data_IF_557456713740
#
_entry.id   IF_557456713740
#
_cell.length_a   1.000
_cell.length_b   1.000
_cell.length_c   1.000
_cell.angle_alpha   90.00
_cell.angle_beta   90.00
_cell.angle_gamma   90.00
#
_symmetry.space_group_name_H-M   'P 1'
#
loop_
_entity.id
_entity.type
_entity.pdbx_description
1 polymer ?
#
# COMPACT_ATOMS: atom_id res chain seq x y z
N UNK A 1 13.06 -10.89 25.87
CA UNK A 1 14.13 -10.25 24.74
C UNK A 1 13.74 -11.02 22.97
N UNK A 2 13.45 -9.76 22.79
CA UNK A 2 12.76 -10.42 21.45
C UNK A 2 14.11 -10.76 20.20
N UNK A 3 13.65 -12.08 19.77
CA UNK A 3 14.83 -12.70 18.87
C UNK A 3 14.38 -12.54 17.59
N UNK A 4 15.62 -12.04 16.84
CA UNK A 4 15.12 -11.73 14.92
C UNK A 4 15.49 -12.83 14.48
N UNK A 5 14.02 -12.95 14.13
CA UNK A 5 13.88 -14.45 12.83
C UNK A 5 14.77 -13.73 12.44
N UNK A 6 15.69 -15.26 11.71
CA UNK A 6 16.15 -15.79 10.82
C UNK A 6 15.23 -16.09 9.71
N UNK A 7 14.79 -15.36 8.68
CA UNK A 7 13.41 -15.57 7.70
C UNK A 7 14.39 -15.38 6.28
N UNK A 8 13.62 -16.11 5.51
CA UNK A 8 13.78 -16.89 4.44
C UNK A 8 13.93 -14.99 3.63
N UNK A 9 14.86 -15.31 2.35
CA UNK A 9 14.83 -13.89 2.12
C UNK A 9 13.70 -13.72 1.06
N UNK A 10 12.82 -14.44 0.23
CA UNK A 10 12.20 -15.20 -0.43
C UNK A 10 10.83 -13.85 0.33
N UNK A 11 10.53 -13.97 1.63
CA UNK A 11 9.69 -13.35 2.12
C UNK A 11 10.24 -11.82 2.56
N UNK A 12 11.25 -11.01 2.37
CA UNK A 12 11.39 -9.73 2.62
C UNK A 12 11.39 -10.04 1.11
N UNK A 13 11.44 -10.09 -0.03
CA UNK A 13 11.98 -9.99 -1.10
C UNK A 13 10.44 -9.55 -1.94
N UNK A 14 9.30 -10.51 -0.83
CA UNK A 14 8.00 -10.34 -1.14
C UNK A 14 7.19 -9.35 -0.69
N UNK A 15 7.61 -8.56 0.70
CA UNK A 15 7.14 -7.55 1.49
C UNK A 15 7.01 -6.67 0.60
N UNK A 16 7.98 -6.51 -0.83
CA UNK A 16 8.16 -5.52 -1.45
C UNK A 16 7.59 -5.62 -2.90
N UNK A 17 7.09 -6.80 -3.27
CA UNK A 17 6.93 -7.34 -4.62
C UNK A 17 5.50 -6.48 -4.94
N UNK A 18 5.58 -5.72 -5.87
CA UNK A 18 4.57 -4.48 -6.50
C UNK A 18 3.32 -5.74 -6.82
N UNK A 19 2.03 -5.66 -6.96
CA UNK A 19 1.05 -6.42 -7.64
C UNK A 19 0.78 -6.00 -9.23
N UNK A 20 1.11 -7.23 -10.54
CA UNK A 20 1.31 -6.49 -11.54
C UNK A 20 -0.09 -6.10 -11.85
N UNK A 21 0.05 -4.97 -13.15
CA UNK A 21 -1.09 -4.24 -12.93
C UNK A 21 -2.20 -4.95 -13.99
N UNK A 22 -1.86 -5.88 -14.55
CA UNK A 22 -2.72 -7.01 -15.27
C UNK A 22 -3.39 -8.26 -14.37
N UNK A 23 -3.17 -8.23 -12.81
CA UNK A 23 -4.12 -8.71 -12.23
C UNK A 23 -4.99 -7.83 -10.62
N UNK A 24 -4.60 -6.80 -11.00
CA UNK A 24 -5.39 -5.61 -10.45
C UNK A 24 -7.25 -5.65 -11.26
N UNK A 25 -7.65 -5.56 -9.82
CA UNK A 25 -9.81 -5.33 -10.43
C UNK A 25 -9.37 -3.97 -9.86
N UNK A 26 -10.35 -3.70 -10.39
CA UNK A 26 -11.20 -2.55 -10.26
C UNK A 26 -12.57 -2.36 -9.83
N UNK A 27 -13.02 -1.58 -8.88
CA UNK A 27 -14.65 -1.34 -8.20
C UNK A 27 -15.19 -0.36 -8.07
N UNK A 28 -16.05 -0.20 -8.68
CA UNK A 28 -16.91 1.28 -7.82
C UNK A 28 -16.78 1.64 -6.39
N UNK A 29 -16.32 3.09 -6.05
CA UNK A 29 -16.17 3.00 -4.93
C UNK A 29 -16.99 4.35 -4.64
N UNK A 30 -17.97 4.60 -5.41
CA UNK A 30 -19.25 5.45 -5.42
C UNK A 30 -18.80 6.96 -6.62
N UNK A 31 -19.25 8.12 -5.66
CA UNK A 31 -19.09 9.09 -6.17
C UNK A 31 -18.06 10.26 -5.36
N UNK A 32 -17.30 10.83 -5.38
CA UNK A 32 -16.33 12.05 -5.07
C UNK A 32 -16.72 13.11 -5.96
N UNK A 33 -16.82 14.35 -5.62
CA UNK A 33 -16.87 15.40 -5.78
C UNK A 33 -17.35 15.64 -7.78
N UNK A 34 -18.63 14.69 -8.05
CA UNK A 34 -19.21 14.52 -8.85
C UNK A 34 -18.47 13.53 -10.33
N UNK A 35 -17.02 13.13 -9.46
CA UNK A 35 -16.02 11.69 -10.67
C UNK A 35 -16.66 10.37 -9.46
N UNK A 36 -16.60 9.67 -10.58
CA UNK A 36 -17.31 7.88 -10.30
C UNK A 36 -15.16 7.99 -9.52
N UNK A 37 -15.26 7.36 -8.13
CA UNK A 37 -13.78 6.77 -7.48
C UNK A 37 -13.82 5.22 -8.16
N UNK A 38 -13.33 4.95 -8.70
CA UNK A 38 -12.30 3.63 -9.00
C UNK A 38 -11.36 3.14 -7.83
N UNK A 39 -11.90 1.95 -7.67
CA UNK A 39 -10.90 1.30 -6.12
C UNK A 39 -10.18 0.02 -6.42
N UNK A 40 -9.38 0.10 -6.84
CA UNK A 40 -8.35 -1.31 -6.95
C UNK A 40 -8.25 -2.30 -5.94
N UNK A 41 -8.33 -2.97 -6.26
CA UNK A 41 -8.33 -4.36 -5.23
C UNK A 41 -7.97 -6.29 -6.41
N UNK A 42 -7.28 -6.84 -5.49
CA UNK A 42 -7.28 -8.23 -5.87
C UNK A 42 -8.28 -9.25 -5.38
N UNK A 43 -7.97 -10.06 -6.76
CA UNK A 43 -8.91 -11.37 -6.19
C UNK A 43 -9.21 -11.95 -4.97
N UNK A 44 -9.73 -12.60 -4.75
CA UNK A 44 -9.60 -13.61 -3.06
C UNK A 44 -9.06 -14.92 -3.57
N UNK A 45 -8.95 -15.09 -4.82
CA UNK A 45 -7.59 -16.49 -5.96
C UNK A 45 -6.28 -15.69 -5.81
N UNK A 46 -6.40 -14.88 -6.20
CA UNK A 46 -5.02 -13.82 -6.43
C UNK A 46 -4.51 -13.97 -5.00
N UNK A 47 -5.25 -13.43 -4.15
CA UNK A 47 -4.56 -13.26 -2.42
C UNK A 47 -4.13 -14.70 -1.90
N UNK A 48 -5.08 -15.60 -2.32
CA UNK A 48 -4.51 -17.47 -1.62
C UNK A 48 -3.42 -17.95 -2.88
N UNK A 49 -3.40 -17.48 -4.03
CA UNK A 49 -1.87 -17.59 -4.86
C UNK A 49 -0.72 -16.93 -4.06
N UNK A 50 -0.70 -15.92 -3.99
CA UNK A 50 0.51 -15.30 -3.62
C UNK A 50 0.73 -15.83 -1.97
N UNK A 51 -0.13 -15.77 -0.98
CA UNK A 51 -0.02 -16.71 0.08
C UNK A 51 0.37 -18.29 0.16
N UNK A 52 0.13 -18.76 -0.92
CA UNK A 52 0.44 -19.89 -1.33
C UNK A 52 2.20 -20.24 -1.95
N UNK A 53 2.48 -19.13 -2.77
CA UNK A 53 3.49 -19.06 -2.91
C UNK A 53 4.74 -18.38 -2.16
N UNK A 54 3.99 -17.52 -1.21
CA UNK A 54 5.36 -16.94 -0.21
C UNK A 54 5.19 -18.14 0.63
N UNK A 55 4.27 -18.58 1.76
CA UNK A 55 4.46 -19.25 2.35
C UNK A 55 4.76 -20.53 2.24
N UNK A 56 4.75 -20.83 0.96
CA UNK A 56 4.67 -22.28 0.61
C UNK A 56 3.69 -23.27 0.99
N UNK A 57 2.20 -22.73 1.22
CA UNK A 57 1.18 -23.83 1.27
C UNK A 57 1.36 -23.42 3.13
N UNK A 58 2.22 -23.23 3.73
CA UNK A 58 2.36 -22.82 4.88
C UNK A 58 1.55 -22.17 6.16
N UNK A 59 0.15 -21.65 5.64
CA UNK A 59 -0.56 -21.01 6.32
C UNK A 59 -2.05 -21.70 6.77
N UNK A 60 -2.63 -21.10 7.44
CA UNK A 60 -4.39 -21.57 7.53
C UNK A 60 -4.98 -20.13 8.01
N UNK A 61 -6.27 -20.07 7.31
CA UNK A 61 -7.41 -19.50 8.09
C UNK A 61 -8.61 -19.77 8.61
N UNK A 62 -8.93 -19.42 9.53
CA UNK A 62 -9.87 -19.75 10.54
C UNK A 62 -10.66 -18.88 10.89
N UNK A 63 -11.96 -18.65 10.61
CA UNK A 63 -13.69 -17.56 10.68
C UNK A 63 -13.56 -18.10 12.44
N UNK A 64 -13.30 -17.43 13.02
CA UNK A 64 -13.49 -17.27 14.72
C UNK A 64 -14.38 -16.46 14.74
N UNK A 65 -15.50 -15.73 13.89
CA UNK A 65 -16.77 -15.33 14.44
C UNK A 65 -17.17 -14.55 12.68
N UNK A 66 -18.98 -14.67 12.84
CA UNK A 66 -19.91 -14.28 11.99
C UNK A 66 -20.97 -13.74 12.91
N UNK A 67 -21.64 -12.41 12.08
CA UNK A 67 -23.07 -12.70 12.55
C UNK A 67 -23.90 -11.25 11.47
N UNK A 68 -24.59 -11.15 11.25
CA UNK A 68 -25.51 -10.50 10.44
C UNK A 68 -26.07 -8.52 11.90
N UNK A 69 -25.36 -7.24 11.28
CA UNK A 69 -25.61 -6.16 12.03
C UNK A 69 -26.92 -5.81 11.40
N UNK A 70 -27.91 -5.30 12.01
CA UNK A 70 -29.58 -4.64 11.61
C UNK A 70 -28.77 -3.16 11.52
N UNK A 71 -28.47 -2.50 10.43
CA UNK A 71 -28.16 -0.67 9.72
C UNK A 71 -29.13 0.06 10.53
N UNK A 72 -28.19 0.92 10.94
CA UNK A 72 -29.10 2.28 11.12
C UNK A 72 -29.81 2.81 10.14
N UNK A 73 -30.93 3.58 10.24
CA UNK A 73 -31.34 4.22 9.42
C UNK A 73 -30.22 5.05 8.86
N UNK A 74 -30.50 5.64 7.78
CA UNK A 74 -29.36 6.96 6.96
C UNK A 74 -30.07 8.10 7.39
N UNK A 75 -29.11 9.42 7.90
CA UNK A 75 -29.48 10.42 7.90
C UNK A 75 -28.43 11.35 6.79
N UNK A 76 -30.00 12.00 5.87
CA UNK A 76 -28.60 12.61 5.23
C UNK A 76 -28.71 14.18 5.70
N UNK A 77 -27.24 14.17 5.99
CA UNK A 77 -26.88 15.99 6.62
C UNK A 77 -26.80 16.95 5.56
N UNK A 78 -26.96 16.28 4.67
CA UNK A 78 -27.42 17.74 3.56
C UNK A 78 -29.13 18.03 3.45
N UNK A 79 -29.82 17.12 3.79
CA UNK A 79 -31.22 17.90 3.95
C UNK A 79 -31.81 18.92 4.78
N UNK A 80 -32.58 19.62 4.84
CA UNK A 80 -33.24 20.38 5.79
C UNK A 80 -33.90 19.38 7.25
N UNK A 81 -33.80 20.12 8.35
CA UNK A 81 -34.46 18.85 9.22
C UNK A 81 -35.70 18.78 8.70
N UNK A 82 -36.49 19.63 8.27
CA UNK A 82 -38.12 19.65 8.33
C UNK A 82 -38.52 18.66 7.15
N UNK A 83 -37.65 18.03 6.25
CA UNK A 83 -37.78 17.05 5.66
C UNK A 83 -36.73 16.09 5.53
N UNK A 84 -36.32 15.87 6.79
CA UNK A 84 -35.57 14.82 7.20
C UNK A 84 -36.39 13.29 7.43
N UNK A 85 -36.40 12.57 6.57
CA UNK A 85 -36.83 11.02 6.82
C UNK A 85 -36.21 10.06 7.28
N UNK A 86 -35.99 9.46 7.92
CA UNK A 86 -35.23 8.11 8.02
C UNK A 86 -35.12 6.81 6.91
N UNK A 87 -34.30 6.93 6.17
CA UNK A 87 -34.00 6.23 5.00
C UNK A 87 -33.34 4.80 5.90
N UNK A 88 -34.61 3.49 5.46
CA UNK A 88 -34.02 1.75 6.09
C UNK A 88 -33.23 1.37 5.04
N UNK A 89 -32.40 1.11 5.88
CA UNK A 89 -30.53 0.44 5.19
C UNK A 89 -30.83 -0.97 5.06
N UNK A 90 -30.42 -1.58 4.28
CA UNK A 90 -29.96 -2.87 4.21
C UNK A 90 -29.36 -3.62 5.66
N UNK A 91 -29.11 -4.65 6.01
CA UNK A 91 -28.55 -5.03 7.06
C UNK A 91 -26.88 -5.70 6.43
N UNK A 92 -26.11 -5.30 7.12
CA UNK A 92 -24.48 -5.88 6.97
C UNK A 92 -23.76 -7.27 7.74
N UNK A 93 -23.57 -8.46 6.68
CA UNK A 93 -22.83 -9.07 7.30
C UNK A 93 -21.41 -9.03 7.45
N UNK A 94 -20.79 -9.66 8.75
CA UNK A 94 -19.61 -9.32 8.96
C UNK A 94 -19.53 -10.56 9.55
N UNK A 95 -17.56 -10.63 9.00
CA UNK A 95 -16.60 -11.94 9.39
C UNK A 95 -15.30 -11.69 10.16
N UNK A 96 -14.98 -12.08 10.44
CA UNK A 96 -13.77 -12.13 11.54
C UNK A 96 -13.17 -13.16 11.22
N UNK A 97 -12.11 -13.53 11.08
CA UNK A 97 -11.01 -14.78 11.10
C UNK A 97 -9.41 -14.25 11.51
N UNK A 98 -8.69 -15.33 11.79
CA UNK A 98 -7.20 -15.28 11.87
C UNK A 98 -6.65 -16.01 11.06
N UNK A 99 -5.59 -15.15 10.35
CA UNK A 99 -4.91 -15.75 9.43
C UNK A 99 -3.56 -16.06 9.85
N UNK A 100 -2.74 -17.34 10.27
CA UNK A 100 -1.86 -18.21 10.66
C UNK A 100 -0.94 -18.08 9.47
N UNK A 101 0.48 -17.77 9.92
CA UNK A 101 1.59 -18.04 9.12
C UNK A 101 2.70 -18.53 9.48
N UNK A 102 2.90 -20.20 9.17
CA UNK A 102 4.12 -20.97 9.69
C UNK A 102 5.64 -20.37 9.27
N UNK A 103 6.53 -19.93 10.49
CA UNK A 103 7.49 -19.61 9.18
C UNK A 103 8.45 -20.92 10.06
N UNK A 104 9.87 -21.05 9.51
CA UNK A 104 10.41 -22.03 9.49
C UNK A 104 12.02 -20.99 10.14
N UNK A 105 12.57 -20.88 10.82
CA UNK A 105 13.93 -20.15 10.87
C UNK A 105 14.71 -21.13 10.43
N UNK A 106 15.58 -20.83 9.76
CA UNK A 106 16.76 -21.66 8.73
C UNK A 106 17.48 -21.40 9.86
N UNK A 107 17.95 -20.33 11.01
CA UNK A 107 18.80 -20.95 11.62
C UNK A 107 18.78 -22.11 12.51
N UNK A 108 17.77 -22.34 13.14
CA UNK A 108 17.26 -22.98 14.68
C UNK A 108 16.76 -24.01 13.79
N UNK A 109 15.78 -23.79 12.72
CA UNK A 109 14.89 -24.94 12.36
C UNK A 109 13.59 -24.86 12.72
N UNK A 110 13.37 -24.02 14.19
CA UNK A 110 12.25 -23.90 14.96
C UNK A 110 11.26 -23.28 14.44
N UNK A 111 9.74 -23.59 14.51
CA UNK A 111 8.79 -23.40 13.78
C UNK A 111 8.03 -21.94 14.67
N UNK A 112 7.50 -21.15 14.10
CA UNK A 112 7.26 -19.94 14.75
C UNK A 112 5.57 -19.56 14.07
N UNK A 113 4.82 -19.18 14.44
CA UNK A 113 3.23 -18.96 14.18
C UNK A 113 3.12 -17.18 14.44
N UNK A 114 2.96 -17.01 12.35
CA UNK A 114 2.47 -15.56 12.83
C UNK A 114 0.95 -15.41 12.51
N UNK A 115 0.48 -14.82 13.50
CA UNK A 115 -1.09 -14.21 13.51
C UNK A 115 -1.70 -13.27 13.16
N UNK A 116 -2.75 -12.66 12.25
CA UNK A 116 -3.03 -11.63 11.72
C UNK A 116 -4.64 -12.07 12.38
N UNK A 117 -5.27 -11.05 12.39
CA UNK A 117 -6.51 -10.69 12.59
C UNK A 117 -7.18 -9.95 11.09
N UNK A 118 -8.38 -10.62 10.86
CA UNK A 118 -8.98 -10.07 9.85
C UNK A 118 -10.16 -9.58 9.88
N UNK A 119 -10.81 -8.14 9.67
CA UNK A 119 -11.94 -8.40 9.24
C UNK A 119 -12.84 -7.78 8.30
N UNK A 120 -13.85 -8.64 7.60
CA UNK A 120 -14.63 -8.56 6.18
C UNK A 120 -16.16 -7.93 6.46
N UNK A 121 -16.54 -7.56 5.46
CA UNK A 121 -18.23 -7.17 5.85
C UNK A 121 -18.82 -7.20 4.06
N UNK A 122 -19.73 -7.21 4.12
CA UNK A 122 -20.69 -7.65 3.20
C UNK A 122 -22.32 -6.68 3.09
N UNK A 123 -22.74 -6.03 2.13
CA UNK A 123 -24.38 -5.40 2.80
C UNK A 123 -24.84 -6.73 2.06
N UNK A 124 -25.89 -7.05 2.72
CA UNK A 124 -27.32 -7.51 2.37
C UNK A 124 -28.07 -7.00 1.68
N UNK A 125 -27.94 -7.58 -0.36
CA UNK A 125 -28.79 -7.03 -1.00
C UNK A 125 -29.29 -8.40 -1.92
N UNK A 126 -30.52 -8.19 -2.29
CA UNK A 126 -31.92 -9.27 -2.71
C UNK A 126 -32.04 -10.23 -2.35
N UNK A 127 -32.56 -11.36 -2.96
CA UNK A 127 -33.09 -12.44 -2.69
C UNK A 127 -31.99 -13.46 -2.21
N UNK A 128 -32.79 -14.57 -1.82
CA UNK A 128 -32.11 -15.45 -0.65
C UNK A 128 -30.78 -16.00 -1.75
N UNK A 129 -30.99 -16.42 -2.86
CA UNK A 129 -29.78 -16.87 -4.09
C UNK A 129 -28.83 -15.77 -4.00
N UNK A 130 -29.27 -14.71 -3.74
CA UNK A 130 -27.62 -13.60 -3.85
C UNK A 130 -27.26 -13.56 -2.12
N UNK A 131 -28.13 -13.83 -1.63
CA UNK A 131 -27.65 -13.55 -0.23
C UNK A 131 -26.72 -15.41 0.72
N UNK A 132 -26.57 -16.08 -0.24
CA UNK A 132 -26.35 -17.57 0.31
C UNK A 132 -25.15 -17.75 0.44
N UNK A 133 -24.11 -16.54 -0.49
CA UNK A 133 -22.86 -16.21 -0.56
C UNK A 133 -22.30 -15.36 0.06
N UNK A 134 -23.10 -14.24 1.25
CA UNK A 134 -23.14 -13.50 1.77
C UNK A 134 -22.05 -13.50 2.54
N UNK A 135 -21.89 -14.55 3.29
CA UNK A 135 -20.37 -14.69 4.17
C UNK A 135 -19.06 -15.10 3.67
N UNK A 136 -19.30 -16.11 2.27
CA UNK A 136 -18.16 -16.22 2.01
C UNK A 136 -17.31 -15.03 1.02
N UNK A 137 -18.17 -14.07 0.64
CA UNK A 137 -18.02 -12.56 0.12
C UNK A 137 -17.28 -12.17 1.41
N UNK A 138 -17.92 -12.09 2.47
CA UNK A 138 -17.16 -11.55 3.89
C UNK A 138 -16.28 -11.92 4.14
N UNK A 139 -15.95 -13.00 4.66
CA UNK A 139 -15.14 -14.16 4.54
C UNK A 139 -13.64 -13.32 3.84
N UNK A 140 -13.64 -13.65 2.47
CA UNK A 140 -12.64 -13.22 1.39
C UNK A 140 -12.34 -11.73 2.12
N UNK A 141 -13.16 -10.72 1.90
CA UNK A 141 -12.82 -9.62 2.61
C UNK A 141 -11.70 -9.45 3.86
N UNK A 142 -12.07 -10.04 4.59
CA UNK A 142 -11.12 -10.67 5.94
C UNK A 142 -10.13 -11.45 5.83
N UNK A 143 -10.21 -12.44 5.07
CA UNK A 143 -9.28 -12.98 4.42
C UNK A 143 -7.82 -12.07 3.98
N UNK A 144 -8.27 -11.10 2.87
CA UNK A 144 -7.47 -10.37 2.02
C UNK A 144 -7.01 -9.26 2.88
N UNK A 145 -7.81 -8.73 4.18
CA UNK A 145 -7.44 -7.78 5.59
C UNK A 145 -6.13 -8.44 5.94
N UNK A 146 -6.63 -9.82 6.67
CA UNK A 146 -5.89 -10.20 7.73
C UNK A 146 -4.29 -10.20 6.34
N UNK A 147 -4.45 -10.79 5.45
CA UNK A 147 -2.88 -10.63 4.25
C UNK A 147 -2.70 -9.21 4.46
N UNK A 148 -3.18 -8.42 4.19
CA UNK A 148 -2.76 -6.78 3.99
C UNK A 148 -1.60 -7.00 5.23
N UNK A 149 -1.98 -6.89 6.44
CA UNK A 149 -0.99 -7.06 7.49
C UNK A 149 -0.02 -7.68 7.61
N UNK A 150 0.46 -9.08 6.84
CA UNK A 150 1.65 -9.08 6.36
C UNK A 150 2.30 -9.13 5.10
N UNK A 151 1.52 -7.74 4.57
CA UNK A 151 2.40 -7.23 3.13
C UNK A 151 1.70 -7.51 2.05
N UNK A 152 0.95 -8.51 1.92
CA UNK A 152 -0.67 -9.21 0.51
C UNK A 152 -1.24 -7.46 -0.13
N UNK A 153 -0.36 -7.26 -1.05
CA UNK A 153 -1.73 -6.13 -1.95
C UNK A 153 -1.29 -4.70 -0.94
N UNK A 154 -0.01 -4.41 -0.10
CA UNK A 154 0.00 -3.34 0.31
C UNK A 154 -0.35 -2.11 -0.40
N UNK A 155 0.83 -1.97 -1.40
CA UNK A 155 0.81 -1.62 -2.50
C UNK A 155 -0.54 -0.57 -3.24
N UNK A 156 -1.62 -1.58 -3.62
CA UNK A 156 -2.57 -1.05 -3.79
C UNK A 156 -3.55 -0.28 -3.33
N UNK A 157 -2.92 0.35 -2.02
CA UNK A 157 -3.38 0.94 -0.68
C UNK A 157 -2.31 2.58 -0.82
N UNK A 158 -1.05 2.22 -1.19
CA UNK A 158 -0.45 3.53 -1.37
C UNK A 158 -1.29 4.25 -2.35
N UNK A 159 -0.74 5.55 -2.01
CA UNK A 159 -1.05 7.06 -3.06
C UNK A 159 0.49 6.86 -3.82
N UNK A 160 0.89 7.76 -5.45
CA UNK A 160 2.05 7.63 -5.93
C UNK A 160 3.52 8.02 -4.90
N UNK A 161 3.39 8.63 -3.84
CA UNK A 161 4.12 9.34 -3.12
C UNK A 161 5.09 8.42 -2.09
N UNK A 162 3.85 7.36 -1.61
CA UNK A 162 4.20 6.99 -0.76
C UNK A 162 4.79 5.65 -1.36
N UNK A 163 3.94 4.68 -3.06
CA UNK A 163 4.62 4.07 -3.43
C UNK A 163 6.06 4.39 -4.26
N UNK A 164 6.58 5.01 -4.33
CA UNK A 164 7.67 6.15 -4.07
C UNK A 164 8.82 5.67 -3.52
N UNK A 165 8.36 5.72 -2.06
CA UNK A 165 8.95 5.72 -0.84
C UNK A 165 9.45 4.63 -0.73
N UNK A 166 8.30 3.38 -0.66
CA UNK A 166 8.30 2.03 -0.35
C UNK A 166 9.01 1.41 -1.52
N UNK A 167 9.14 1.78 -2.55
CA UNK A 167 9.88 1.59 -3.82
C UNK A 167 11.29 1.54 -3.70
N UNK A 168 11.75 2.91 -2.93
CA UNK A 168 13.20 3.06 -3.16
C UNK A 168 13.68 2.50 -1.72
N UNK A 169 12.88 2.33 -0.79
CA UNK A 169 13.48 1.33 0.15
C UNK A 169 13.46 -0.02 -0.30
N UNK A 170 12.92 -0.24 -1.20
CA UNK A 170 12.91 -1.80 -1.23
C UNK A 170 13.53 -2.49 -2.51
N UNK A 171 13.85 -1.72 -3.99
CA UNK A 171 15.00 -1.30 -5.06
C UNK A 171 15.86 -1.98 -4.82
N UNK A 172 16.97 -1.63 -3.12
CA UNK A 172 17.78 -1.09 -3.07
C UNK A 172 18.62 -2.61 -1.97
N UNK A 173 17.86 -3.66 -1.77
CA UNK A 173 17.86 -4.64 -0.90
C UNK A 173 18.37 -5.42 -1.86
N UNK A 174 18.53 -5.42 -3.12
CA UNK A 174 18.60 -6.38 -4.07
C UNK A 174 20.44 -6.12 -4.72
N UNK A 175 20.97 -4.67 -4.29
CA UNK A 175 22.20 -4.47 -4.32
C UNK A 175 22.15 -3.08 -3.62
N UNK A 176 22.90 -3.17 -2.33
CA UNK A 176 22.98 -1.92 -1.35
C UNK A 176 21.76 -1.10 -0.90
N UNK A 177 21.97 -1.80 0.37
CA UNK A 177 20.91 -0.63 1.35
C UNK A 177 21.41 0.44 1.48
N UNK A 178 21.25 1.69 0.79
CA UNK A 178 21.58 2.92 1.16
C UNK A 178 21.01 3.66 1.67
N UNK A 179 19.72 3.71 1.92
CA UNK A 179 19.09 4.46 2.88
C UNK A 179 18.72 4.27 4.31
N UNK A 180 19.38 2.28 4.62
CA UNK A 180 18.96 1.66 5.71
C UNK A 180 19.70 2.60 6.82
N UNK A 181 20.92 2.85 7.38
CA UNK A 181 21.39 3.54 8.22
C UNK A 181 21.06 4.81 8.58
N UNK A 182 20.39 5.52 7.66
CA UNK A 182 19.90 6.88 7.77
C UNK A 182 18.70 7.10 8.99
N UNK A 183 18.47 7.92 9.51
CA UNK A 183 17.63 8.56 10.57
C UNK A 183 16.06 8.99 9.90
N UNK A 184 14.89 8.95 10.71
CA UNK A 184 13.67 8.56 9.67
C UNK A 184 13.45 10.41 9.13
N UNK A 185 14.51 11.44 10.06
CA UNK A 185 14.78 12.93 9.03
C UNK A 185 15.17 12.77 7.91
N UNK A 186 16.20 11.82 8.21
CA UNK A 186 17.24 11.74 6.29
C UNK A 186 16.39 10.87 5.70
N UNK A 187 15.68 10.31 5.77
CA UNK A 187 14.93 9.36 4.82
C UNK A 187 13.55 10.38 4.33
N UNK A 188 13.13 11.23 5.08
CA UNK A 188 11.70 11.99 5.07
C UNK A 188 12.88 13.54 3.80
N UNK A 189 13.77 13.90 4.35
CA UNK A 189 14.27 14.90 3.61
C UNK A 189 14.91 14.39 2.29
N UNK A 190 15.12 12.96 2.09
CA UNK A 190 15.39 12.42 0.80
C UNK A 190 13.95 12.19 -0.12
N UNK A 191 13.19 11.71 0.70
CA UNK A 191 11.50 11.75 -0.28
C UNK A 191 11.03 13.29 -0.55
N UNK A 192 11.24 14.14 0.07
CA UNK A 192 10.62 15.36 -0.18
C UNK A 192 10.91 16.09 -1.22
N UNK A 193 12.76 16.15 -1.23
CA UNK A 193 13.32 15.77 -2.33
C UNK A 193 13.11 15.69 -3.59
N UNK A 194 13.09 14.38 -3.78
CA UNK A 194 12.68 13.34 -4.87
C UNK A 194 11.64 14.02 -5.53
N UNK A 195 10.35 13.93 -4.54
CA UNK A 195 8.74 14.92 -4.71
C UNK A 195 8.91 15.45 -5.77
N UNK A 196 9.64 16.55 -5.12
CA UNK A 196 10.01 18.24 -5.55
C UNK A 196 10.60 18.12 -6.98
N UNK A 197 11.83 17.00 -7.40
CA UNK A 197 12.64 17.15 -8.75
C UNK A 197 11.65 16.37 -9.61
N UNK A 198 10.72 15.43 -9.54
CA UNK A 198 9.40 14.79 -9.73
C UNK A 198 8.62 15.74 -10.83
N UNK A 199 7.43 16.71 -9.83
CA UNK A 199 7.13 17.47 -9.85
C UNK A 199 7.52 18.77 -11.17
N UNK A 200 8.74 19.13 -10.43
CA UNK A 200 9.27 19.76 -11.35
C UNK A 200 9.23 19.33 -12.83
N UNK A 201 9.77 18.28 -13.44
CA UNK A 201 10.16 17.69 -14.52
C UNK A 201 8.62 17.07 -15.12
N UNK A 202 7.18 16.90 -14.49
CA UNK A 202 6.39 16.70 -14.89
C UNK A 202 5.26 18.05 -15.09
N UNK A 203 5.94 19.07 -14.24
CA UNK A 203 4.77 20.31 -14.27
C UNK A 203 5.34 21.22 -15.47
N UNK A 204 6.68 21.64 -15.99
CA UNK A 204 7.22 22.42 -16.11
C UNK A 204 7.70 21.38 -18.00
N UNK A 205 7.26 21.95 -19.12
CA UNK A 205 8.03 21.15 -20.23
C UNK A 205 8.85 22.02 -20.74
N UNK A 206 9.63 22.15 -19.88
CA UNK A 206 10.58 23.50 -20.19
C UNK A 206 12.27 22.71 -19.65
N UNK A 207 12.37 21.49 -18.49
CA UNK A 207 13.11 21.12 -17.91
C UNK A 207 12.99 18.49 -17.87
N UNK A 208 13.52 18.34 -19.61
CA UNK A 208 13.31 17.39 -19.50
C UNK A 208 14.29 16.43 -18.50
N UNK A 209 14.36 15.01 -18.13
CA UNK A 209 15.01 14.37 -17.48
C UNK A 209 16.59 14.63 -17.28
N UNK A 210 17.04 14.50 -18.81
CA UNK A 210 18.58 14.37 -19.48
C UNK A 210 19.13 15.79 -19.03
N UNK A 211 18.21 16.97 -19.42
CA UNK A 211 18.30 18.42 -18.33
C UNK A 211 18.44 18.36 -17.12
N UNK A 212 17.81 17.75 -16.37
CA UNK A 212 17.70 17.54 -14.79
C UNK A 212 18.52 16.65 -14.36
N UNK A 213 19.49 15.65 -15.11
CA UNK A 213 20.91 14.96 -14.61
C UNK A 213 21.78 15.92 -14.80
N UNK A 214 21.54 16.89 -16.08
CA UNK A 214 23.26 17.70 -16.33
C UNK A 214 22.99 18.73 -15.26
N UNK A 215 22.18 19.06 -14.31
CA UNK A 215 22.08 20.07 -13.77
C UNK A 215 22.84 19.72 -12.20
N UNK A 216 22.30 18.11 -12.47
CA UNK A 216 23.04 17.40 -11.14
C UNK A 216 24.73 17.60 -11.17
N UNK A 217 24.68 17.26 -12.39
CA UNK A 217 26.73 16.34 -12.83
C UNK A 217 26.98 17.70 -12.98
N UNK A 218 26.65 18.65 -13.51
CA UNK A 218 26.92 20.67 -13.29
C UNK A 218 26.97 20.63 -11.59
N UNK A 219 25.98 21.06 -10.70
CA UNK A 219 26.03 21.70 -9.80
C UNK A 219 27.15 20.61 -8.38
N UNK A 220 27.31 19.46 -8.97
CA UNK A 220 28.05 18.49 -8.09
C UNK A 220 29.46 18.35 -8.65
N UNK A 221 30.02 18.73 -9.66
CA UNK A 221 31.31 18.90 -10.64
C UNK A 221 31.28 17.52 -11.14
N UNK A 222 30.29 16.72 -10.97
CA UNK A 222 30.55 15.26 -11.41
C UNK A 222 30.56 13.91 -10.81
N UNK A 223 30.85 14.92 -9.34
CA UNK A 223 30.34 13.66 -8.47
C UNK A 223 29.39 12.61 -8.05
N UNK A 224 28.04 13.58 -8.65
CA UNK A 224 27.00 12.66 -8.62
C UNK A 224 26.79 12.77 -10.62
N UNK A 225 26.17 11.17 -10.72
CA UNK A 225 25.75 11.05 -12.29
C UNK A 225 24.68 10.42 -12.62
N UNK A 226 23.98 10.41 -11.27
CA UNK A 226 22.90 9.18 -10.87
C UNK A 226 22.18 9.57 -9.59
N UNK A 227 20.34 10.21 -9.45
CA UNK A 227 19.90 10.46 -8.49
C UNK A 227 19.96 9.66 -7.49
N UNK A 228 20.05 8.21 -7.99
CA UNK A 228 20.27 7.42 -7.09
C UNK A 228 21.04 6.99 -5.96
N UNK A 229 22.13 7.76 -6.09
CA UNK A 229 23.69 7.60 -5.81
C UNK A 229 23.76 8.70 -4.86
N UNK A 230 23.11 10.08 -4.62
CA UNK A 230 22.99 10.92 -3.67
C UNK A 230 22.78 10.83 -2.70
N UNK A 231 23.54 10.99 -1.32
CA UNK A 231 22.99 11.08 0.32
C UNK A 231 21.92 12.30 0.16
N UNK A 232 21.09 11.60 1.07
CA UNK A 232 19.73 12.76 1.71
C UNK A 232 20.09 13.92 1.45
N UNK A 233 21.04 14.72 2.29
CA UNK A 233 21.39 16.23 2.65
C UNK A 233 22.16 16.54 1.66
N UNK A 234 22.90 15.97 0.48
CA UNK A 234 23.19 16.55 -0.76
C UNK A 234 22.53 16.19 -2.12
N UNK A 235 21.17 15.51 -1.80
CA UNK A 235 19.76 15.82 -2.17
C UNK A 235 19.57 16.93 -2.08
N UNK A 236 19.14 16.89 -1.05
CA UNK A 236 18.63 18.72 -0.34
C UNK A 236 19.48 20.19 -0.79
N UNK A 237 20.54 19.78 -0.76
CA UNK A 237 21.50 20.80 -1.21
C UNK A 237 20.93 21.03 -2.74
N UNK A 238 20.79 20.39 -3.20
CA UNK A 238 21.30 20.35 -5.35
C UNK A 238 19.32 20.90 -5.10
N UNK A 239 18.50 20.33 -4.45
CA UNK A 239 17.00 20.86 -4.22
C UNK A 239 17.15 22.39 -3.67
N UNK A 240 17.58 22.83 -2.87
CA UNK A 240 17.79 24.30 -2.63
C UNK A 240 18.54 24.69 -3.45
N UNK A 241 19.14 24.64 -4.24
CA UNK A 241 20.21 24.98 -5.14
C UNK A 241 19.04 25.33 -6.61
N UNK A 242 18.71 24.34 -6.91
CA UNK A 242 17.40 24.75 -7.96
C UNK A 242 16.08 25.68 -7.46
N UNK A 243 16.04 25.63 -5.90
CA UNK A 243 14.77 26.50 -5.78
C UNK A 243 15.41 27.81 -5.91
N UNK A 244 16.65 27.89 -5.39
CA UNK A 244 17.42 29.44 -5.49
C UNK A 244 17.44 29.79 -7.15
N UNK A 245 18.08 28.69 -8.34
CA UNK A 245 18.01 29.31 -9.28
C UNK A 245 16.85 29.51 -10.38
N UNK A 246 15.53 29.31 -9.72
CA UNK A 246 14.42 28.91 -10.22
C UNK A 246 13.75 30.39 -10.11
N UNK A 247 14.19 30.56 -8.22
CA UNK A 247 13.45 31.75 -7.85
C UNK A 247 13.73 33.41 -8.29
N UNK A 248 15.44 33.86 -9.30
CA UNK A 248 15.61 34.64 -9.87
C UNK A 248 15.19 35.07 -11.64
N UNK A 249 13.90 34.47 -11.89
CA UNK A 249 13.67 33.80 -13.16
C UNK A 249 12.13 34.46 -12.96
N UNK A 250 11.57 35.48 -11.88
CA UNK A 250 10.03 36.24 -12.06
C UNK A 250 9.87 37.65 -11.51
#
# INVERSE_FOLDING_TARGET
MLTNLGIEDKIKDFIGEQIPNDIIKQRDGGISNGKKIMLDYISGSTCIDKLNSIFEYGWDWEVTEHFIQKSVDYQNKYMKEREMSPEPQPPVAHVFGILTVHLRDDKTGQFYDIKKTGCGSKVIIGKANDQKDIFKAASTDALKKAASLIGVGLDLYRDANEQYYFELLLSRDKQNNFLRNYSDEEKKLYFDSVNYLQELTESNNDIDGDSMLSLLMTWSNNKYNDFNTIPPKELNNFVTYIKQGIGDDK
#
